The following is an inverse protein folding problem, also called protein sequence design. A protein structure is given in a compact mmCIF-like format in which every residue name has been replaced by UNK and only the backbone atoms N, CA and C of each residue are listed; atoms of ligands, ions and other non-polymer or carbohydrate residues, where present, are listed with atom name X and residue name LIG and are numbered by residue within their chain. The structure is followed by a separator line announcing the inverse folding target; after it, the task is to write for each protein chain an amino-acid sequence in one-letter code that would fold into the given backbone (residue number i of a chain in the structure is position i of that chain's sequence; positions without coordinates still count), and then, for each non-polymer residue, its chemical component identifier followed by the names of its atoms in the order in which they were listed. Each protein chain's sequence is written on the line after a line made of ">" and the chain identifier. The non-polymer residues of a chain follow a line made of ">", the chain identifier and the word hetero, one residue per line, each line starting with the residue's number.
data_IF_894862387979
#
_entry.id   IF_894862387979
#
_cell.length_a   1.000
_cell.length_b   1.000
_cell.length_c   1.000
_cell.angle_alpha   90.00
_cell.angle_beta   90.00
_cell.angle_gamma   90.00
#
_symmetry.space_group_name_H-M   'P 1'
#
loop_
_entity.id
_entity.type
_entity.pdbx_description
1 polymer ?
#
# COMPACT_ATOMS: atom_id res chain seq x y z
N UNK A 1 -13.99 -7.98 -6.71
CA UNK A 1 -13.27 -6.63 -5.94
C UNK A 1 -12.31 -7.08 -4.78
N UNK A 2 -12.56 -7.30 -3.73
CA UNK A 2 -11.55 -7.37 -2.39
C UNK A 2 -10.39 -8.58 -2.72
N UNK A 3 -11.27 -10.10 -3.36
CA UNK A 3 -10.23 -10.90 -3.66
C UNK A 3 -9.42 -10.76 -5.20
N UNK A 4 -10.10 -9.64 -5.80
CA UNK A 4 -8.76 -8.85 -7.08
C UNK A 4 -7.85 -8.14 -6.86
N UNK A 5 -8.13 -6.62 -5.99
CA UNK A 5 -7.36 -6.37 -4.50
C UNK A 5 -6.30 -6.91 -3.85
N UNK A 6 -6.75 -8.11 -3.43
CA UNK A 6 -5.89 -9.06 -2.57
C UNK A 6 -5.16 -9.72 -3.45
N UNK A 7 -5.57 -10.35 -4.30
CA UNK A 7 -4.44 -10.91 -5.54
C UNK A 7 -3.57 -10.32 -5.75
N UNK A 8 -3.58 -8.73 -5.61
CA UNK A 8 -2.78 -7.71 -6.26
C UNK A 8 -2.08 -6.69 -5.03
N UNK A 9 -1.96 -7.35 -4.27
CA UNK A 9 -1.10 -7.57 -2.97
C UNK A 9 -1.23 -6.27 -1.85
N UNK A 10 -1.99 -5.06 -2.43
CA UNK A 10 -2.03 -3.39 -1.75
C UNK A 10 -3.19 -3.50 -1.32
N UNK A 11 -4.62 -3.90 -0.56
CA UNK A 11 -5.70 -3.12 0.23
C UNK A 11 -5.41 -3.37 1.45
N UNK A 12 -5.84 -2.68 2.20
CA UNK A 12 -6.59 -3.02 3.99
C UNK A 12 -7.66 -2.14 4.12
N UNK A 13 -8.64 -3.60 3.99
CA UNK A 13 -10.03 -3.45 4.09
C UNK A 13 -10.29 -3.11 5.45
N UNK A 14 -10.93 -2.05 5.79
CA UNK A 14 -11.09 -1.43 7.18
C UNK A 14 -12.62 -1.90 7.20
N UNK A 15 -12.92 -2.42 8.55
CA UNK A 15 -14.17 -2.56 9.03
C UNK A 15 -14.66 -0.86 8.72
N UNK A 16 -16.05 -0.66 8.84
CA UNK A 16 -17.01 -0.13 8.88
C UNK A 16 -16.33 1.19 10.22
N UNK A 17 -16.23 1.93 10.29
CA UNK A 17 -15.37 2.68 11.66
C UNK A 17 -14.34 3.72 12.13
N UNK A 18 -13.35 3.67 11.11
CA UNK A 18 -12.15 4.49 11.86
C UNK A 18 -11.60 5.36 10.81
N UNK A 19 -11.81 5.26 9.37
CA UNK A 19 -11.55 6.04 8.34
C UNK A 19 -12.34 6.18 7.70
N UNK A 20 -13.94 5.48 8.39
CA UNK A 20 -15.48 5.67 7.54
C UNK A 20 -15.52 4.85 5.44
N UNK A 21 -14.36 4.77 5.27
CA UNK A 21 -14.01 4.46 3.97
C UNK A 21 -14.21 3.03 3.83
N UNK A 22 -14.05 2.37 2.35
CA UNK A 22 -14.38 0.72 2.51
C UNK A 22 -12.86 0.22 2.38
N UNK A 23 -12.01 0.51 1.62
CA UNK A 23 -10.54 0.41 1.15
C UNK A 23 -9.41 1.97 1.50
N UNK A 24 -8.80 1.22 2.01
CA UNK A 24 -7.59 2.72 2.28
C UNK A 24 -6.34 1.40 1.70
N UNK A 25 -5.44 2.70 1.05
CA UNK A 25 -4.23 2.41 0.99
C UNK A 25 -3.76 3.36 1.56
N UNK A 26 -3.36 3.31 3.61
CA UNK A 26 -2.20 4.34 4.11
C UNK A 26 -1.04 4.83 3.84
N UNK A 27 -0.19 3.57 2.90
CA UNK A 27 1.07 4.33 2.32
C UNK A 27 0.89 5.08 1.09
N UNK A 28 -0.34 5.14 0.09
CA UNK A 28 -0.43 6.25 -0.81
C UNK A 28 -1.28 7.13 -0.48
N UNK A 29 -1.83 7.57 0.68
CA UNK A 29 -2.88 7.92 0.91
C UNK A 29 -3.83 7.85 0.21
N UNK A 30 -4.60 6.74 -0.01
CA UNK A 30 -5.75 6.85 -0.99
C UNK A 30 -6.69 5.96 -0.29
N UNK A 31 -7.96 6.55 0.04
CA UNK A 31 -9.04 6.25 0.52
C UNK A 31 -9.87 5.97 -0.94
N UNK A 32 -11.13 5.12 -0.83
CA UNK A 32 -11.72 4.65 -2.03
C UNK A 32 -13.15 4.05 -0.84
N UNK A 33 -14.17 4.27 -1.73
CA UNK A 33 -16.06 4.37 -1.16
C UNK A 33 -16.44 3.50 -2.43
N UNK A 34 -17.17 2.89 -2.23
CA UNK A 34 -18.35 1.96 -2.92
C UNK A 34 -20.00 3.05 -2.63
N UNK A 35 -19.98 3.43 -3.58
CA UNK A 35 -21.52 4.07 -3.14
C UNK A 35 -22.86 3.54 -3.96
N UNK A 36 -23.46 3.32 -2.37
CA UNK A 36 -24.30 2.24 -3.00
C UNK A 36 -25.64 3.48 -4.31
N UNK A 37 -26.12 2.59 -4.78
CA UNK A 37 -27.07 3.05 -5.75
C UNK A 37 -27.65 4.19 -5.23
N UNK A 38 -28.58 3.41 -4.50
CA UNK A 38 -29.61 3.49 -3.74
C UNK A 38 -29.73 5.05 -3.17
N UNK A 39 -28.53 5.07 -2.24
CA UNK A 39 -28.16 6.34 -1.49
C UNK A 39 -27.53 8.06 -2.59
N UNK A 40 -26.62 7.26 -3.53
CA UNK A 40 -26.16 8.01 -4.20
C UNK A 40 -26.91 8.66 -5.38
N UNK A 41 -28.04 8.35 -5.44
CA UNK A 41 -28.57 8.75 -6.58
C UNK A 41 -28.24 8.19 -7.70
N UNK A 42 -27.94 6.44 -8.23
CA UNK A 42 -28.30 6.42 -9.59
C UNK A 42 -29.11 6.65 -10.94
N UNK A 43 -28.32 7.26 -11.36
CA UNK A 43 -28.95 7.68 -12.92
C UNK A 43 -29.87 6.11 -13.23
N UNK A 44 -29.43 4.89 -13.64
CA UNK A 44 -30.12 3.60 -13.56
C UNK A 44 -30.44 2.93 -12.63
N UNK A 45 -30.33 2.85 -11.76
CA UNK A 45 -30.95 2.24 -10.42
C UNK A 45 -31.43 3.34 -8.93
N UNK A 46 -31.07 4.38 -9.30
CA UNK A 46 -31.92 5.80 -8.04
C UNK A 46 -32.98 4.77 -7.95
N UNK A 47 -33.63 5.24 -6.85
CA UNK A 47 -35.19 5.40 -6.49
C UNK A 47 -35.66 6.50 -6.19
N UNK A 48 -36.83 7.39 -6.83
CA UNK A 48 -37.76 8.37 -6.50
C UNK A 48 -38.08 8.07 -5.05
N UNK A 49 -38.05 8.71 -3.97
CA UNK A 49 -38.39 8.60 -2.29
C UNK A 49 -39.19 9.82 -2.08
N UNK A 50 -40.37 9.30 -1.29
CA UNK A 50 -40.83 10.91 -0.90
C UNK A 50 -40.21 11.23 0.37
N UNK A 51 -40.68 12.29 0.25
CA UNK A 51 -39.91 13.63 1.12
C UNK A 51 -38.85 13.25 1.95
N UNK A 52 -39.45 12.63 3.07
CA UNK A 52 -38.88 12.48 4.15
C UNK A 52 -37.47 11.61 4.23
N UNK A 53 -37.77 11.04 3.05
CA UNK A 53 -36.02 9.98 2.55
C UNK A 53 -35.58 10.66 1.46
N UNK A 54 -36.51 11.43 1.20
CA UNK A 54 -35.35 12.54 0.28
C UNK A 54 -34.34 13.33 0.69
N UNK A 55 -34.98 14.05 2.00
CA UNK A 55 -33.89 14.56 3.33
C UNK A 55 -33.18 13.91 3.78
N UNK A 56 -32.98 12.25 3.89
CA UNK A 56 -31.98 11.45 4.19
C UNK A 56 -30.96 11.51 3.66
N UNK A 57 -31.35 11.06 2.28
CA UNK A 57 -30.17 11.33 1.07
C UNK A 57 -29.82 11.65 0.80
N UNK A 58 -30.21 13.49 1.21
CA UNK A 58 -29.46 14.41 0.76
C UNK A 58 -28.69 15.20 1.86
N UNK A 59 -28.63 14.57 3.34
CA UNK A 59 -28.19 14.55 4.48
C UNK A 59 -26.68 14.02 4.09
N UNK A 60 -27.26 12.34 4.14
CA UNK A 60 -26.24 11.30 3.66
C UNK A 60 -25.25 11.86 2.91
N UNK A 61 -25.61 12.70 1.24
CA UNK A 61 -24.50 13.41 0.27
C UNK A 61 -24.11 14.19 0.72
N UNK A 62 -24.44 15.11 1.72
CA UNK A 62 -23.81 16.67 2.23
C UNK A 62 -22.58 15.58 3.08
N UNK A 63 -22.83 14.73 3.99
CA UNK A 63 -22.04 13.99 4.75
C UNK A 63 -20.71 13.72 4.32
N UNK A 64 -21.32 12.74 2.72
CA UNK A 64 -20.17 11.87 1.98
C UNK A 64 -18.76 13.22 1.44
N UNK A 65 -19.32 14.16 1.21
CA UNK A 65 -18.81 15.57 0.52
C UNK A 65 -17.98 16.25 1.69
N UNK A 66 -18.60 16.35 2.98
CA UNK A 66 -17.71 16.43 4.44
C UNK A 66 -16.48 15.20 4.44
N UNK A 67 -17.16 14.37 4.23
CA UNK A 67 -16.00 13.07 4.54
C UNK A 67 -14.83 13.49 3.29
N UNK A 68 -15.30 13.63 2.37
CA UNK A 68 -14.27 13.80 0.75
C UNK A 68 -13.35 14.68 1.00
N UNK A 69 -13.80 15.96 1.77
CA UNK A 69 -13.07 17.17 1.98
C UNK A 69 -12.17 17.52 3.54
N UNK A 70 -12.76 16.87 4.12
CA UNK A 70 -11.83 16.17 5.05
C UNK A 70 -10.52 15.39 4.84
N UNK A 71 -10.66 14.61 3.99
CA UNK A 71 -9.49 13.89 3.84
C UNK A 71 -8.61 14.32 3.20
N UNK A 72 -9.29 14.95 1.70
CA UNK A 72 -8.50 15.67 1.04
C UNK A 72 -7.65 17.01 1.81
N UNK A 73 -8.59 17.89 2.32
CA UNK A 73 -7.68 18.36 3.51
C UNK A 73 -6.29 18.46 4.54
N UNK A 74 -6.52 16.67 4.70
CA UNK A 74 -5.46 15.91 5.61
C UNK A 74 -4.34 15.45 4.37
N UNK A 75 -4.69 16.03 3.31
CA UNK A 75 -3.22 15.04 1.90
C UNK A 75 -3.85 13.86 1.48
N UNK A 76 -5.14 13.15 1.89
CA UNK A 76 -5.60 12.15 1.12
C UNK A 76 -6.28 12.12 -0.70
N UNK A 77 -6.07 11.21 -1.17
CA UNK A 77 -6.95 11.17 -2.25
C UNK A 77 -7.80 10.08 -2.15
N UNK A 78 -9.10 10.68 -2.51
CA UNK A 78 -10.56 10.07 -2.36
C UNK A 78 -10.73 9.76 -3.63
N UNK A 79 -11.01 8.10 -3.76
CA UNK A 79 -11.52 7.82 -4.93
C UNK A 79 -13.16 6.86 -4.66
N UNK A 80 -13.98 7.44 -5.61
CA UNK A 80 -15.35 7.11 -5.50
C UNK A 80 -15.93 6.42 -6.66
N UNK A 81 -16.57 5.40 -6.33
CA UNK A 81 -17.36 4.41 -7.69
C UNK A 81 -18.67 4.03 -7.01
N UNK A 82 -19.63 3.67 -7.49
CA UNK A 82 -21.15 3.20 -7.66
C UNK A 82 -20.89 1.70 -7.62
N UNK A 83 -21.55 1.23 -6.54
CA UNK A 83 -21.77 -0.36 -6.30
C UNK A 83 -22.36 -1.21 -7.38
N UNK A 84 -23.29 -0.55 -8.51
CA UNK A 84 -23.49 -0.96 -10.02
C UNK A 84 -22.39 -1.36 -11.20
N UNK A 85 -21.75 -0.07 -10.69
CA UNK A 85 -20.54 -0.43 -11.59
C UNK A 85 -19.12 -1.60 -11.09
N UNK A 86 -19.19 -1.47 -9.74
CA UNK A 86 -18.19 -2.39 -9.09
C UNK A 86 -18.68 -3.64 -9.00
N UNK A 87 -20.29 -4.07 -8.94
CA UNK A 87 -20.60 -5.12 -9.52
C UNK A 87 -20.46 -5.93 -10.55
N UNK A 88 -20.98 -5.02 -11.79
CA UNK A 88 -20.58 -5.58 -12.95
C UNK A 88 -19.15 -5.26 -13.41
N UNK A 89 -18.16 -4.68 -12.98
CA UNK A 89 -17.35 -5.01 -14.00
C UNK A 89 -15.78 -5.20 -12.91
N UNK A 90 -15.84 -5.74 -11.66
CA UNK A 90 -14.96 -5.88 -10.29
C UNK A 90 -13.54 -5.28 -11.04
N UNK A 91 -12.83 -6.11 -12.17
CA UNK A 91 -11.95 -6.35 -12.52
C UNK A 91 -11.60 -5.24 -12.82
N UNK A 92 -12.42 -4.51 -13.52
CA UNK A 92 -11.91 -2.67 -14.42
C UNK A 92 -12.31 -1.69 -13.25
N UNK A 93 -13.05 -1.90 -11.79
CA UNK A 93 -12.61 -0.93 -11.18
C UNK A 93 -11.17 -1.33 -10.48
N UNK A 94 -10.75 -2.64 -10.19
CA UNK A 94 -9.27 -2.58 -9.35
C UNK A 94 -8.61 -2.43 -10.22
N UNK A 95 -8.31 -2.75 -11.50
CA UNK A 95 -7.45 -1.82 -12.41
C UNK A 95 -7.53 -0.47 -12.50
N UNK A 96 -8.78 0.49 -12.70
CA UNK A 96 -8.86 1.75 -12.52
C UNK A 96 -8.01 2.22 -10.84
N UNK A 97 -8.29 1.77 -9.70
CA UNK A 97 -7.68 1.66 -8.54
C UNK A 97 -6.53 1.95 -9.16
N UNK A 98 -5.69 0.38 -9.54
CA UNK A 98 -4.19 0.51 -9.68
C UNK A 98 -3.75 1.36 -10.25
N UNK A 99 -4.69 1.64 -11.14
CA UNK A 99 -4.16 3.31 -12.25
C UNK A 99 -4.28 4.09 -11.53
N UNK A 100 -4.66 4.74 -10.37
CA UNK A 100 -5.26 5.77 -9.67
C UNK A 100 -3.85 5.75 -8.31
N UNK A 101 -3.63 4.59 -8.01
CA UNK A 101 -2.41 3.95 -7.21
C UNK A 101 -1.06 4.64 -7.48
N UNK A 102 -1.34 4.33 -9.22
CA UNK A 102 0.00 4.55 -9.95
C UNK A 102 0.46 5.83 -10.24
N UNK A 103 -0.88 6.43 -10.35
CA UNK A 103 -1.00 8.03 -11.31
C UNK A 103 -1.06 9.38 -9.92
N UNK A 104 -0.35 8.53 -8.63
CA UNK A 104 0.62 9.39 -7.65
C UNK A 104 1.87 8.54 -8.77
N UNK A 105 2.97 10.01 -8.46
CA UNK A 105 3.45 10.00 -9.28
C UNK A 105 4.63 8.76 -9.16
N UNK A 106 4.40 7.47 -9.52
CA UNK A 106 5.22 6.22 -9.51
C UNK A 106 5.48 6.14 -11.06
N UNK A 107 7.12 7.10 -11.34
CA UNK A 107 7.41 6.78 -12.47
C UNK A 107 7.10 5.45 -13.52
N UNK A 108 6.40 5.87 -14.34
CA UNK A 108 6.46 5.46 -15.78
C UNK A 108 7.77 5.21 -16.60
N UNK A 109 8.44 3.88 -16.51
CA UNK A 109 9.44 3.25 -17.25
C UNK A 109 10.09 2.16 -17.40
N UNK A 110 10.46 1.59 -18.15
CA UNK A 110 11.76 0.49 -17.58
C UNK A 110 12.28 1.02 -16.13
N UNK A 111 11.94 0.97 -15.13
CA UNK A 111 12.27 0.93 -13.98
C UNK A 111 13.45 0.48 -13.88
N UNK A 112 14.77 0.62 -13.68
CA UNK A 112 15.83 -0.64 -13.31
C UNK A 112 16.02 -0.95 -11.99
N UNK A 113 16.37 -1.66 -11.95
CA UNK A 113 16.56 -1.97 -9.91
C UNK A 113 17.30 -1.30 -9.33
N UNK A 114 17.88 0.19 -9.92
CA UNK A 114 18.36 0.66 -9.25
C UNK A 114 17.97 1.75 -8.75
N UNK A 115 16.49 2.02 -9.79
CA UNK A 115 15.46 2.71 -9.32
C UNK A 115 14.42 2.53 -8.12
N UNK A 116 14.40 1.37 -8.27
CA UNK A 116 13.16 0.68 -7.64
C UNK A 116 14.20 0.68 -6.45
N UNK A 117 15.28 0.22 -5.69
CA UNK A 117 16.29 0.20 -4.86
C UNK A 117 15.78 1.21 -4.06
N UNK A 118 16.15 2.52 -5.00
CA UNK A 118 16.18 4.32 -4.44
C UNK A 118 15.15 4.47 -3.79
N UNK A 119 13.94 3.86 -4.23
CA UNK A 119 12.14 4.02 -3.54
C UNK A 119 11.88 3.53 -2.47
N UNK A 120 12.51 2.07 -2.61
CA UNK A 120 12.33 1.28 -1.58
C UNK A 120 13.31 1.68 -0.36
N UNK A 121 14.65 2.43 -0.22
CA UNK A 121 15.02 3.39 0.61
C UNK A 121 14.17 4.06 1.04
N UNK A 122 13.74 5.27 -0.24
CA UNK A 122 13.08 6.34 0.55
C UNK A 122 12.04 5.93 1.27
N UNK A 123 11.14 4.76 1.12
CA UNK A 123 9.95 4.06 2.01
C UNK A 123 10.27 4.00 3.44
N UNK A 124 11.72 3.09 3.47
CA UNK A 124 12.40 2.52 4.76
C UNK A 124 12.58 4.14 5.24
N UNK A 125 13.29 5.16 4.86
CA UNK A 125 13.40 6.52 5.57
C UNK A 125 12.25 7.42 5.80
N UNK A 126 11.00 7.00 5.12
CA UNK A 126 10.12 7.89 5.49
C UNK A 126 9.36 7.22 6.99
N UNK A 127 9.95 6.60 7.30
CA UNK A 127 9.47 5.66 8.76
C UNK A 127 10.62 5.39 9.68
N UNK A 128 12.07 4.92 9.40
CA UNK A 128 13.02 4.56 10.25
C UNK A 128 14.43 5.55 9.89
N UNK A 129 15.82 5.52 10.48
CA UNK A 129 17.17 6.29 10.09
C UNK A 129 17.89 5.39 8.81
N UNK A 130 18.53 6.31 8.38
CA UNK A 130 19.66 5.40 7.38
C UNK A 130 20.75 4.34 7.66
N UNK A 131 20.90 4.81 8.80
CA UNK A 131 21.72 3.50 9.68
C UNK A 131 20.84 2.22 9.90
N UNK A 132 20.11 2.32 10.01
CA UNK A 132 18.80 1.40 10.62
C UNK A 132 18.58 0.18 8.86
N UNK A 133 18.60 1.37 7.88
CA UNK A 133 18.08 0.68 6.82
C UNK A 133 19.85 0.00 6.26
N UNK A 134 20.42 0.55 6.74
CA UNK A 134 21.90 0.18 5.80
C UNK A 134 21.92 -1.31 6.86
N UNK A 135 21.95 -1.24 8.05
CA UNK A 135 22.33 -2.43 9.08
C UNK A 135 21.49 -3.65 8.76
N UNK A 136 20.39 -3.45 8.46
CA UNK A 136 19.48 -4.01 7.95
C UNK A 136 19.66 -5.13 6.45
N UNK A 137 19.94 -4.06 5.88
CA UNK A 137 20.03 -4.69 4.23
C UNK A 137 21.56 -5.54 4.39
N UNK A 138 22.59 -5.39 4.96
CA UNK A 138 23.98 -5.99 5.34
C UNK A 138 23.73 -7.05 5.91
N UNK A 139 22.46 -7.25 7.02
CA UNK A 139 22.40 -8.72 7.70
C UNK A 139 21.52 -9.45 6.73
N UNK A 140 20.38 -8.99 6.36
CA UNK A 140 19.68 -9.62 5.30
C UNK A 140 20.82 -10.42 4.48
N UNK A 141 21.67 -9.71 3.57
CA UNK A 141 22.87 -10.39 2.35
C UNK A 141 23.51 -11.08 3.09
N UNK A 142 23.70 -10.92 4.75
CA UNK A 142 24.99 -11.74 5.51
C UNK A 142 23.95 -13.22 5.33
N UNK A 143 23.00 -12.93 5.70
CA UNK A 143 22.35 -14.22 6.59
C UNK A 143 21.70 -15.62 5.35
N UNK A 144 21.16 -14.75 4.13
CA UNK A 144 20.70 -15.63 2.85
C UNK A 144 19.90 -16.42 2.89
N UNK A 145 19.65 -17.12 3.92
CA UNK A 145 18.32 -17.88 4.12
C UNK A 145 18.02 -18.14 5.54
N UNK A 146 16.99 -17.43 6.37
CA UNK A 146 16.49 -17.79 7.82
C UNK A 146 15.24 -17.65 7.79
N UNK A 147 14.51 -17.49 9.12
CA UNK A 147 13.32 -17.08 9.04
C UNK A 147 13.01 -15.95 9.86
N UNK A 148 11.95 -14.87 9.34
CA UNK A 148 11.91 -13.52 9.80
C UNK A 148 12.36 -13.39 11.80
N UNK A 149 11.92 -14.26 12.33
CA UNK A 149 12.59 -14.25 14.00
C UNK A 149 13.95 -14.50 14.20
N UNK A 150 14.69 -15.04 13.17
CA UNK A 150 16.00 -15.35 13.21
C UNK A 150 16.70 -13.86 12.84
N UNK A 151 16.46 -13.30 11.43
CA UNK A 151 16.99 -11.63 10.98
C UNK A 151 16.84 -11.14 12.40
N UNK A 152 15.81 -11.23 13.74
CA UNK A 152 15.08 -9.75 14.18
C UNK A 152 16.70 -10.11 15.28
N UNK A 153 16.23 -11.54 15.22
CA UNK A 153 17.36 -11.63 16.66
C UNK A 153 19.17 -11.28 16.51
N UNK A 154 19.50 -11.38 14.72
CA UNK A 154 20.49 -11.18 14.72
C UNK A 154 20.75 -9.46 14.85
N UNK A 155 20.00 -8.45 14.91
CA UNK A 155 19.62 -6.97 15.05
C UNK A 155 19.41 -6.60 16.52
N UNK A 156 20.08 -6.84 17.64
CA UNK A 156 19.41 -6.52 18.79
C UNK A 156 19.07 -5.27 19.50
N UNK A 157 19.94 -4.40 18.35
CA UNK A 157 20.09 -2.90 19.01
C UNK A 157 19.04 -2.05 18.09
N UNK A 158 18.12 -3.15 17.43
CA UNK A 158 17.17 -2.61 16.03
C UNK A 158 15.81 -2.70 17.28
N UNK A 159 15.11 -2.24 17.27
CA UNK A 159 13.94 -2.16 18.31
C UNK A 159 13.00 -2.74 17.03
N UNK A 160 11.93 -3.86 17.60
CA UNK A 160 11.09 -4.97 16.85
C UNK A 160 10.05 -4.02 15.65
N UNK A 161 9.76 -2.47 16.65
CA UNK A 161 9.36 -1.61 15.66
C UNK A 161 10.00 -1.71 14.14
N UNK A 162 11.13 -1.39 14.38
CA UNK A 162 12.13 -0.88 13.48
C UNK A 162 12.27 -1.94 12.19
N UNK A 163 12.37 -3.23 13.13
CA UNK A 163 12.36 -4.55 12.44
C UNK A 163 11.60 -4.56 12.05
N UNK A 164 9.84 -4.62 12.08
CA UNK A 164 8.83 -4.84 11.81
C UNK A 164 8.74 -3.97 10.40
N UNK A 165 9.08 -2.62 10.25
CA UNK A 165 9.28 -2.05 9.42
C UNK A 165 9.46 -2.09 7.88
N UNK A 166 11.51 -2.12 8.66
CA UNK A 166 12.28 -2.67 7.60
C UNK A 166 11.45 -3.96 6.90
N UNK A 167 11.73 -4.86 7.56
CA UNK A 167 11.31 -5.78 6.86
C UNK A 167 10.00 -5.90 6.11
N UNK A 168 8.76 -5.14 6.34
CA UNK A 168 7.51 -5.15 5.88
C UNK A 168 8.13 -4.22 4.29
N UNK A 169 8.84 -3.60 4.34
CA UNK A 169 9.11 -2.47 3.25
C UNK A 169 9.96 -3.43 2.16
N UNK A 170 11.18 -4.17 2.89
CA UNK A 170 12.00 -5.14 1.81
C UNK A 170 11.21 -5.84 1.14
N UNK A 171 10.09 -6.37 1.88
CA UNK A 171 9.51 -7.64 1.36
C UNK A 171 8.34 -7.09 0.25
N UNK A 172 8.02 -5.76 0.50
CA UNK A 172 6.94 -5.15 -0.48
C UNK A 172 7.38 -4.77 -1.71
N UNK A 173 8.99 -4.43 -1.59
CA UNK A 173 9.83 -4.21 -2.68
C UNK A 173 10.68 -5.13 -2.92
N UNK A 174 10.54 -6.46 -2.77
CA UNK A 174 11.05 -7.68 -3.69
C UNK A 174 12.65 -7.57 -3.19
N UNK A 175 13.19 -6.74 -1.90
CA UNK A 175 14.32 -6.89 -1.56
C UNK A 175 14.17 -8.28 -0.71
N UNK A 176 13.03 -8.47 -0.10
CA UNK A 176 13.29 -10.47 0.63
C UNK A 176 12.52 -10.66 0.42
N UNK A 177 12.55 -12.15 -0.32
CA UNK A 177 11.32 -12.78 -0.59
C UNK A 177 11.04 -14.25 0.13
N UNK A 178 10.04 -14.61 -0.26
CA UNK A 178 10.09 -16.24 0.61
C UNK A 178 9.97 -17.06 -0.38
N UNK A 179 10.55 -18.80 0.74
CA UNK A 179 10.99 -20.22 0.07
C UNK A 179 10.29 -20.73 1.07
N UNK A 180 10.70 -22.23 0.77
CA UNK A 180 10.29 -23.42 1.83
C UNK A 180 10.85 -23.47 2.71
N UNK A 181 11.84 -23.09 2.63
CA UNK A 181 12.80 -23.19 3.69
C UNK A 181 13.58 -21.62 4.71
N UNK A 182 12.17 -20.77 4.86
CA UNK A 182 12.28 -19.74 5.40
C UNK A 182 12.55 -18.53 3.96
N UNK A 183 13.06 -17.56 4.22
CA UNK A 183 13.36 -16.28 3.86
C UNK A 183 14.78 -16.94 2.75
N UNK A 184 14.84 -16.07 1.68
CA UNK A 184 15.31 -15.87 0.60
C UNK A 184 15.77 -14.71 -0.28
N UNK A 185 16.86 -14.14 -0.70
CA UNK A 185 17.79 -13.09 -1.36
C UNK A 185 16.42 -12.68 -2.53
N UNK A 186 15.62 -11.44 -2.55
CA UNK A 186 14.74 -11.29 -3.29
C UNK A 186 15.88 -10.33 -4.16
N UNK A 187 15.01 -10.16 -5.83
CA UNK A 187 15.62 -9.91 -6.94
C UNK A 187 16.50 -8.56 -6.85
N UNK A 188 16.21 -7.73 -6.13
CA UNK A 188 16.37 -6.20 -5.65
C UNK A 188 17.44 -6.34 -4.54
N UNK A 189 18.00 -7.12 -4.10
CA UNK A 189 18.65 -7.47 -2.79
C UNK A 189 19.98 -6.65 -3.05
N UNK A 190 20.84 -7.08 -4.52
CA UNK A 190 21.75 -6.45 -4.98
C UNK A 190 22.07 -4.78 -5.24
N UNK A 191 20.40 -4.56 -6.21
CA UNK A 191 20.13 -3.07 -6.17
C UNK A 191 19.85 -1.79 -4.90
N UNK A 192 19.62 -2.70 -4.17
CA UNK A 192 19.18 -2.44 -2.47
C UNK A 192 20.66 -1.81 -1.78
N UNK A 193 21.50 -2.81 -1.87
CA UNK A 193 22.72 -2.62 -1.17
C UNK A 193 23.48 -1.31 -2.23
N UNK A 194 23.36 -1.55 -3.43
CA UNK A 194 24.66 -0.66 -4.50
C UNK A 194 24.01 0.72 -4.01
N UNK A 195 22.26 0.70 -4.04
CA UNK A 195 21.70 2.09 -3.74
C UNK A 195 22.10 2.88 -2.48
N UNK A 196 22.31 1.98 -1.13
CA UNK A 196 22.62 2.20 0.13
C UNK A 196 24.25 2.31 0.40
N UNK A 197 24.95 2.42 -0.72
CA UNK A 197 26.21 2.64 -0.78
C UNK A 197 27.35 1.61 -0.48
N UNK A 198 26.49 0.55 0.08
CA UNK A 198 27.26 -1.17 0.45
C UNK A 198 27.37 -1.76 -1.01
N UNK A 199 27.59 -1.64 -2.18
CA UNK A 199 27.23 -2.23 -3.46
C UNK A 199 28.72 -2.42 -3.85
N UNK A 200 29.73 -2.47 -3.16
CA UNK A 200 31.03 -2.53 -3.50
C UNK A 200 31.73 -4.41 -3.37
N UNK A 201 32.25 -4.48 -4.07
CA UNK A 201 33.05 -5.76 -3.84
C UNK A 201 33.52 -6.22 -2.70
N UNK A 202 33.11 -6.28 -1.73
CA UNK A 202 33.07 -7.39 -0.52
C UNK A 202 33.12 -8.91 -0.68
N UNK A 203 33.47 -9.60 -1.25
CA UNK A 203 33.66 -11.12 -1.25
C UNK A 203 34.38 -11.49 -0.25
N UNK A 204 34.22 -11.23 0.92
CA UNK A 204 34.72 -11.67 2.17
C UNK A 204 34.11 -11.13 3.94
N UNK A 205 33.42 -11.61 4.10
CA UNK A 205 33.76 -12.24 5.67
C UNK A 205 33.06 -13.06 5.78
#
# INVERSE_FOLDING_TARGET
>A
MKQELGLMGRADFLSPGIFGCDIAYPDERVAMWVDSCVWSGCDKHGWTFTSDWQARVDRWQKDADVATKNLQAIGWRVLRDRECRVTKNPHQVAAWIMQQLAMQPDIEGDMDELQLAKLARVDALSRCELEDWREFLKTVKRLGKLWRREAEEMLPEMSPEVFGVLWRCANHHGIIGYGKDGYRDGGLLNAALVDAGLGGDDETV
#
